data_IF_012845536493
#
_entry.id   IF_012845536493
#
_cell.length_a   1.000
_cell.length_b   1.000
_cell.length_c   1.000
_cell.angle_alpha   90.00
_cell.angle_beta   90.00
_cell.angle_gamma   90.00
#
_symmetry.space_group_name_H-M   'P 1'
#
loop_
_entity.id
_entity.type
_entity.pdbx_description
1 polymer ?
#
# COMPACT_ATOMS: atom_id res chain seq x y z
N UNK A 1 29.55 -0.88 19.41
CA UNK A 1 29.74 -1.23 17.96
C UNK A 1 28.46 -0.47 16.86
N UNK A 2 29.12 1.03 16.29
CA UNK A 2 28.73 1.42 15.42
C UNK A 2 28.40 0.53 14.22
N UNK A 3 27.67 0.09 13.99
CA UNK A 3 26.89 -0.75 12.70
C UNK A 3 26.68 0.62 11.93
N UNK A 4 27.85 0.87 10.73
CA UNK A 4 27.34 1.77 9.73
C UNK A 4 26.14 1.41 8.54
N UNK A 5 24.70 1.35 8.53
CA UNK A 5 23.73 1.42 8.00
C UNK A 5 23.83 1.71 6.63
N UNK A 6 24.44 1.28 5.57
CA UNK A 6 24.39 1.83 4.25
C UNK A 6 23.24 2.02 3.73
N UNK A 7 23.03 2.67 2.83
CA UNK A 7 21.71 2.78 2.04
C UNK A 7 21.30 1.98 0.57
N UNK A 8 21.76 0.72 0.62
CA UNK A 8 21.75 -0.09 -0.78
C UNK A 8 21.14 -1.22 -0.10
N UNK A 9 20.47 -1.33 1.28
CA UNK A 9 20.24 -2.83 1.53
C UNK A 9 18.89 -3.02 2.40
N UNK A 10 17.69 -1.96 1.66
CA UNK A 10 16.57 -1.92 2.45
C UNK A 10 15.29 -2.32 1.86
N UNK A 11 14.97 -3.88 2.24
CA UNK A 11 13.65 -4.28 1.05
C UNK A 11 12.29 -3.77 1.72
N UNK A 12 11.35 -3.50 0.90
CA UNK A 12 10.24 -2.58 1.28
C UNK A 12 9.28 -3.96 1.34
N UNK A 13 8.77 -4.24 2.12
CA UNK A 13 7.75 -5.54 2.51
C UNK A 13 6.14 -4.44 2.66
N UNK A 14 5.39 -4.32 2.33
CA UNK A 14 4.36 -3.99 2.33
C UNK A 14 3.13 -5.33 2.38
N UNK A 15 2.45 -4.82 3.90
CA UNK A 15 1.42 -5.39 4.91
C UNK A 15 0.53 -5.68 3.47
N UNK A 16 0.25 -6.89 3.40
CA UNK A 16 -0.76 -7.25 2.65
C UNK A 16 -2.18 -7.37 3.99
N UNK A 17 -2.85 -6.23 4.11
CA UNK A 17 -4.01 -6.58 4.64
C UNK A 17 -4.93 -7.32 4.08
N UNK A 18 -4.23 -8.76 4.32
CA UNK A 18 -5.58 -10.13 4.69
C UNK A 18 -6.93 -10.00 4.86
N UNK A 19 -8.51 -9.78 4.08
CA UNK A 19 -9.40 -10.07 5.33
C UNK A 19 -9.68 -11.17 5.24
N UNK A 20 -9.78 -11.47 6.42
CA UNK A 20 -10.03 -13.22 6.43
C UNK A 20 -11.45 -13.33 6.63
N UNK A 21 -12.03 -13.83 5.42
CA UNK A 21 -13.62 -14.43 5.51
C UNK A 21 -13.27 -15.97 6.18
N UNK A 22 -14.15 -15.89 7.13
CA UNK A 22 -14.57 -17.30 7.62
C UNK A 22 -15.21 -18.07 6.46
N UNK A 23 -14.85 -18.92 6.26
CA UNK A 23 -15.40 -19.95 5.49
C UNK A 23 -15.15 -21.78 6.27
N UNK A 24 -16.25 -21.82 6.65
CA UNK A 24 -16.16 -23.45 7.17
C UNK A 24 -15.90 -24.66 6.62
N UNK A 25 -15.31 -25.48 6.84
CA UNK A 25 -14.37 -26.52 5.66
C UNK A 25 -15.10 -27.45 6.09
N UNK A 26 -15.47 -28.08 4.66
CA UNK A 26 -16.25 -29.23 4.76
C UNK A 26 -14.60 -29.96 4.09
N UNK A 27 -14.84 -31.14 5.03
CA UNK A 27 -13.62 -32.47 4.50
C UNK A 27 -13.92 -32.85 3.17
N UNK A 28 -13.04 -33.24 2.51
CA UNK A 28 -12.79 -33.42 0.94
C UNK A 28 -11.82 -33.49 0.19
N UNK A 29 -10.64 -33.85 -0.15
CA UNK A 29 -9.56 -33.29 -1.11
C UNK A 29 -8.58 -33.69 -0.41
N UNK A 30 -8.25 -34.87 0.02
CA UNK A 30 -6.43 -35.22 0.22
C UNK A 30 -5.55 -36.22 -0.75
N UNK A 31 -5.70 -35.71 -2.01
CA UNK A 31 -4.83 -36.57 -2.81
C UNK A 31 -4.35 -36.10 -4.07
N UNK A 32 -4.09 -34.86 -3.98
CA UNK A 32 -3.67 -34.56 -5.51
C UNK A 32 -2.39 -33.40 -5.16
N UNK A 33 -1.60 -33.02 -3.71
CA UNK A 33 -0.57 -31.99 -3.48
C UNK A 33 0.91 -32.77 -3.34
N UNK A 34 0.69 -33.98 -3.96
CA UNK A 34 1.84 -34.62 -3.68
C UNK A 34 2.97 -35.41 -4.40
N UNK A 35 3.09 -35.04 -5.85
CA UNK A 35 4.06 -35.43 -6.51
C UNK A 35 4.92 -34.57 -7.90
N UNK A 36 4.94 -32.80 -7.59
CA UNK A 36 5.80 -32.05 -8.06
C UNK A 36 7.19 -31.69 -6.67
N UNK A 37 7.77 -32.17 -5.97
CA UNK A 37 8.82 -31.91 -5.49
C UNK A 37 9.90 -32.33 -5.85
N UNK A 38 10.28 -31.36 -6.81
CA UNK A 38 11.92 -32.09 -6.82
C UNK A 38 13.21 -32.12 -5.87
N UNK A 39 13.99 -32.97 -5.96
CA UNK A 39 14.60 -33.31 -4.72
C UNK A 39 15.28 -32.13 -3.83
N UNK A 40 15.13 -32.40 -2.06
CA UNK A 40 15.14 -31.07 -1.82
C UNK A 40 16.94 -30.43 -1.97
N UNK A 41 17.07 -29.12 -2.53
CA UNK A 41 18.29 -28.89 -2.47
C UNK A 41 19.01 -28.85 -1.16
N UNK A 42 20.02 -29.23 -1.12
CA UNK A 42 20.88 -29.23 0.41
C UNK A 42 20.97 -27.62 1.10
N UNK A 43 20.63 -27.58 1.94
CA UNK A 43 20.61 -26.27 2.98
C UNK A 43 19.28 -25.35 2.68
N UNK A 44 18.35 -25.91 1.67
CA UNK A 44 16.74 -25.39 1.87
C UNK A 44 16.03 -26.19 2.63
N UNK A 45 15.73 -26.05 3.71
CA UNK A 45 14.45 -26.62 4.48
C UNK A 45 12.88 -26.58 3.17
N UNK A 46 12.39 -27.01 2.74
CA UNK A 46 11.53 -27.24 2.07
C UNK A 46 10.14 -26.54 2.81
N UNK A 47 9.16 -25.38 1.72
CA UNK A 47 8.26 -24.89 2.64
C UNK A 47 7.43 -26.03 2.47
N UNK A 48 6.75 -26.17 4.00
CA UNK A 48 6.09 -27.40 3.91
C UNK A 48 5.13 -26.93 5.35
N UNK A 49 3.70 -26.90 5.17
CA UNK A 49 2.57 -26.67 5.96
C UNK A 49 2.93 -26.99 7.21
N UNK A 50 3.59 -28.22 7.44
CA UNK A 50 4.17 -28.46 8.71
C UNK A 50 5.22 -27.69 9.42
N UNK A 51 5.78 -26.26 8.77
CA UNK A 51 6.42 -25.53 9.60
C UNK A 51 5.84 -24.72 10.45
N UNK A 52 4.93 -25.22 11.98
CA UNK A 52 4.03 -24.85 12.76
C UNK A 52 5.49 -23.29 13.55
N UNK A 53 4.71 -22.19 14.05
CA UNK A 53 5.33 -21.61 15.18
C UNK A 53 5.81 -20.22 14.48
N UNK A 54 6.12 -19.04 14.93
CA UNK A 54 6.55 -18.03 15.04
C UNK A 54 8.60 -18.13 14.51
N UNK A 55 8.96 -16.61 14.67
CA UNK A 55 9.94 -16.64 14.73
C UNK A 55 10.67 -17.10 13.20
N UNK A 56 12.83 -17.12 13.10
CA UNK A 56 12.94 -17.44 12.31
C UNK A 56 13.06 -18.88 12.31
N UNK A 57 12.82 -18.99 10.83
CA UNK A 57 12.56 -20.42 9.91
C UNK A 57 13.10 -20.81 9.03
N UNK A 58 14.36 -20.20 8.03
CA UNK A 58 15.10 -20.96 7.34
C UNK A 58 15.93 -19.34 6.77
N UNK A 59 17.24 -19.80 6.31
CA UNK A 59 18.39 -18.45 5.79
C UNK A 59 18.84 -19.08 5.05
N UNK A 60 19.05 -18.96 3.83
CA UNK A 60 20.54 -19.32 3.16
C UNK A 60 21.23 -18.16 2.59
N UNK A 61 22.02 -17.83 3.41
CA UNK A 61 23.23 -16.71 2.82
C UNK A 61 23.64 -16.19 1.45
N UNK A 62 23.84 -17.45 0.81
CA UNK A 62 24.12 -17.57 -0.53
C UNK A 62 23.41 -16.72 -1.63
N UNK A 63 22.30 -16.80 -1.41
CA UNK A 63 20.52 -16.51 -2.25
C UNK A 63 19.89 -15.39 -1.54
N UNK A 64 19.77 -14.92 0.36
CA UNK A 64 19.15 -13.39 0.36
C UNK A 64 20.06 -12.24 0.19
N UNK A 65 19.40 -11.55 -0.32
CA UNK A 65 19.50 -10.25 -0.36
C UNK A 65 20.34 -9.64 0.78
N UNK A 66 21.04 -8.97 0.79
CA UNK A 66 21.71 -8.46 2.18
C UNK A 66 20.88 -7.33 2.95
N UNK A 67 20.50 -7.42 3.67
CA UNK A 67 19.80 -5.66 4.62
C UNK A 67 18.99 -5.98 5.34
N UNK A 68 17.97 -5.18 5.78
CA UNK A 68 17.20 -5.21 6.64
C UNK A 68 15.77 -4.98 6.05
N UNK A 69 14.31 -5.84 7.21
CA UNK A 69 13.14 -5.49 6.62
C UNK A 69 12.49 -4.61 7.70
N UNK A 70 11.76 -3.31 7.73
CA UNK A 70 11.10 -2.54 7.68
C UNK A 70 9.85 -2.74 8.04
N UNK A 71 9.12 -3.01 9.42
CA UNK A 71 7.59 -3.88 9.09
C UNK A 71 6.94 -2.89 9.79
N UNK A 72 5.72 -2.45 9.48
CA UNK A 72 4.57 -1.87 11.03
C UNK A 72 3.36 -2.98 11.00
N UNK A 73 3.43 -3.37 12.39
CA UNK A 73 2.34 -4.68 12.29
C UNK A 73 0.82 -3.74 12.35
N UNK A 74 0.12 -3.90 11.47
CA UNK A 74 -0.83 -2.97 11.16
C UNK A 74 -2.38 -3.91 12.37
N UNK A 75 -2.27 -4.76 12.53
CA UNK A 75 -3.08 -5.50 13.58
C UNK A 75 -2.77 -5.14 14.90
N UNK A 76 -1.71 -5.25 14.73
CA UNK A 76 -0.89 -4.00 16.68
C UNK A 76 -1.73 -3.16 17.41
N UNK A 77 -2.27 -3.84 18.54
CA UNK A 77 -2.52 -2.23 19.64
C UNK A 77 -1.06 -1.39 19.82
N UNK A 78 0.16 -1.95 19.36
CA UNK A 78 1.25 -1.53 19.99
C UNK A 78 1.62 -0.17 17.94
N UNK A 79 2.45 0.90 19.03
CA UNK A 79 2.39 1.65 17.44
C UNK A 79 3.85 1.94 17.33
N UNK A 80 4.45 0.31 17.44
CA UNK A 80 5.81 0.19 17.24
C UNK A 80 6.34 -0.35 16.07
N UNK A 81 7.47 0.49 15.00
CA UNK A 81 7.53 -0.06 13.72
C UNK A 81 9.02 -0.64 13.96
N UNK A 82 9.25 -1.69 13.32
CA UNK A 82 10.33 -2.72 13.74
C UNK A 82 11.26 -2.41 12.57
N UNK A 83 12.56 -2.65 12.56
CA UNK A 83 13.64 -2.38 11.59
C UNK A 83 14.38 -4.21 11.83
N UNK A 84 14.63 -5.37 11.10
CA UNK A 84 15.11 -6.68 11.77
C UNK A 84 15.91 -6.90 10.47
N UNK A 85 16.80 -7.53 11.42
CA UNK A 85 18.24 -7.92 10.43
C UNK A 85 17.55 -9.26 9.45
N UNK A 86 18.14 -10.09 8.69
CA UNK A 86 17.70 -11.28 7.98
C UNK A 86 17.94 -12.05 8.75
N UNK A 87 18.01 -12.25 10.39
CA UNK A 87 17.77 -13.53 11.03
C UNK A 87 17.01 -13.27 12.01
N UNK A 88 16.13 -12.07 11.58
CA UNK A 88 14.86 -11.58 12.85
C UNK A 88 15.02 -11.49 13.99
N UNK A 89 16.48 -10.30 13.90
CA UNK A 89 16.92 -9.64 15.48
C UNK A 89 16.42 -8.96 15.15
N UNK A 90 15.59 -7.49 16.04
CA UNK A 90 15.10 -6.77 16.01
C UNK A 90 16.68 -5.96 16.35
N UNK A 91 17.00 -4.88 14.87
CA UNK A 91 17.99 -3.68 15.07
C UNK A 91 17.29 -1.87 15.60
N UNK A 92 16.22 -2.28 15.17
CA UNK A 92 15.82 -0.32 15.78
C UNK A 92 14.26 -0.75 15.79
N UNK A 93 13.80 0.05 16.79
CA UNK A 93 12.06 0.51 16.57
C UNK A 93 12.34 1.53 17.13
N UNK A 94 10.95 2.38 16.30
CA UNK A 94 10.02 3.32 16.75
C UNK A 94 8.77 3.66 17.29
N UNK A 95 8.83 4.19 18.70
CA UNK A 95 7.97 4.52 19.32
C UNK A 95 6.53 5.70 18.42
N UNK A 96 5.41 5.00 17.48
CA UNK A 96 5.01 6.23 16.46
C UNK A 96 4.16 6.91 17.69
N UNK A 97 3.40 7.99 17.14
CA UNK A 97 2.26 8.85 18.27
C UNK A 97 1.01 7.90 17.81
N UNK A 98 0.32 7.13 16.59
CA UNK A 98 -0.33 6.93 15.97
C UNK A 98 -0.02 5.46 15.89
N UNK A 99 -1.36 4.32 15.80
CA UNK A 99 -1.33 2.79 15.01
C UNK A 99 -0.73 2.77 13.78
N UNK A 100 -0.39 1.73 13.05
CA UNK A 100 0.21 1.81 11.76
C UNK A 100 -0.69 1.84 10.88
N UNK A 101 -0.57 2.35 9.67
CA UNK A 101 -1.60 2.19 8.99
C UNK A 101 -0.16 1.66 7.43
N UNK A 102 0.66 2.73 7.39
CA UNK A 102 1.69 2.39 6.02
C UNK A 102 3.62 3.06 6.83
N UNK A 103 4.58 2.72 6.36
CA UNK A 103 6.08 3.61 6.40
C UNK A 103 6.95 2.90 5.97
N UNK A 104 8.06 3.68 5.47
CA UNK A 104 9.11 3.72 4.73
C UNK A 104 10.48 4.43 5.38
N UNK A 105 11.49 3.65 4.90
CA UNK A 105 12.66 4.60 4.95
C UNK A 105 12.75 5.45 3.50
N UNK A 106 12.69 7.02 3.84
CA UNK A 106 13.14 7.67 2.67
C UNK A 106 14.97 7.87 2.29
N UNK A 107 15.05 8.29 1.54
CA UNK A 107 16.55 8.02 0.92
C UNK A 107 17.57 9.50 1.95
N UNK A 108 16.72 10.09 2.52
CA UNK A 108 17.43 10.86 3.91
C UNK A 108 17.46 10.00 5.39
N UNK A 109 17.12 8.79 4.67
CA UNK A 109 17.63 7.95 6.13
C UNK A 109 16.28 8.08 7.52
N UNK A 110 15.24 8.78 6.82
CA UNK A 110 14.09 9.18 7.75
C UNK A 110 13.32 8.24 7.70
N UNK A 111 12.09 7.52 8.61
CA UNK A 111 11.07 6.94 8.73
C UNK A 111 9.72 7.45 8.62
N UNK A 112 9.66 7.69 7.07
CA UNK A 112 8.06 7.84 6.80
C UNK A 112 6.82 7.04 7.21
N UNK A 113 5.98 7.47 7.87
CA UNK A 113 4.66 6.92 8.53
C UNK A 113 3.51 7.39 8.36
N UNK A 114 2.73 6.78 7.44
CA UNK A 114 0.82 7.04 7.73
C UNK A 114 0.46 6.63 9.18
N UNK A 115 -0.33 7.55 9.42
CA UNK A 115 -0.96 6.98 10.93
C UNK A 115 -2.16 7.00 11.07
N UNK A 116 -2.88 6.12 11.79
CA UNK A 116 -4.07 5.97 11.62
C UNK A 116 -4.71 6.75 13.43
N UNK A 117 -5.39 7.66 12.95
CA UNK A 117 -6.13 8.74 13.85
C UNK A 117 -7.45 8.15 14.00
N UNK A 118 -7.60 7.58 15.20
CA UNK A 118 -8.70 7.38 15.40
C UNK A 118 -10.22 8.55 14.98
N UNK A 119 -11.29 8.24 14.38
CA UNK A 119 -12.66 9.29 14.11
C UNK A 119 -12.49 10.33 13.05
N UNK A 120 -11.05 10.11 12.76
CA UNK A 120 -10.62 11.25 11.82
C UNK A 120 -11.34 11.28 10.27
N UNK A 121 -12.21 10.51 10.05
CA UNK A 121 -12.77 10.30 8.82
C UNK A 121 -14.00 11.25 8.91
N UNK A 122 -14.35 11.99 7.81
CA UNK A 122 -15.65 12.49 7.67
C UNK A 122 -16.38 11.22 6.92
N UNK A 123 -16.08 10.42 6.40
CA UNK A 123 -16.85 9.39 6.17
C UNK A 123 -16.74 8.28 6.80
N UNK A 124 -16.51 8.38 8.20
CA UNK A 124 -16.78 7.58 9.30
C UNK A 124 -16.60 5.73 8.80
N UNK A 125 -16.82 5.25 7.48
CA UNK A 125 -16.58 4.36 7.25
C UNK A 125 -15.22 3.38 5.99
N UNK A 126 -14.48 4.68 5.36
CA UNK A 126 -13.71 4.44 4.49
C UNK A 126 -12.53 3.08 4.99
N UNK A 127 -12.79 2.25 4.14
CA UNK A 127 -11.46 1.21 4.66
C UNK A 127 -10.02 1.89 4.53
N UNK A 128 -9.31 1.45 5.92
CA UNK A 128 -7.56 2.24 5.77
C UNK A 128 -7.75 3.53 5.98
N UNK A 129 -8.36 4.04 6.80
CA UNK A 129 -8.61 5.27 7.27
C UNK A 129 -7.30 5.35 8.06
N UNK A 130 -6.03 6.07 7.24
CA UNK A 130 -5.20 6.87 8.28
C UNK A 130 -5.57 8.09 8.94
N UNK A 131 -5.48 9.58 8.26
CA UNK A 131 -5.71 10.64 9.22
C UNK A 131 -4.02 11.27 8.97
N UNK A 132 -3.15 10.92 9.29
CA UNK A 132 -1.61 11.59 9.22
C UNK A 132 -0.88 10.96 8.57
N UNK A 133 0.04 11.48 8.06
CA UNK A 133 1.44 11.48 7.48
C UNK A 133 2.32 12.62 8.36
N UNK A 134 3.60 11.68 8.29
CA UNK A 134 5.06 12.35 9.30
C UNK A 134 6.44 11.87 8.91
N UNK A 135 7.53 12.33 9.36
CA UNK A 135 8.36 11.45 9.54
C UNK A 135 9.08 11.47 10.92
N UNK A 136 9.77 10.46 11.01
CA UNK A 136 10.58 10.76 12.31
C UNK A 136 11.95 10.19 12.06
N UNK A 137 12.76 10.47 12.97
CA UNK A 137 14.19 10.79 12.46
C UNK A 137 14.80 9.64 13.60
N UNK A 138 16.23 8.91 13.60
CA UNK A 138 16.22 7.29 14.75
C UNK A 138 16.35 8.14 15.95
N UNK A 139 16.28 9.19 16.03
CA UNK A 139 16.05 9.32 17.94
C UNK A 139 14.44 9.30 18.20
N UNK A 140 13.44 9.47 17.53
CA UNK A 140 12.19 9.36 17.89
C UNK A 140 11.79 10.76 17.27
N UNK A 141 12.35 11.66 17.20
CA UNK A 141 11.98 13.44 17.22
C UNK A 141 10.99 13.35 15.21
N UNK A 142 9.68 13.68 15.39
CA UNK A 142 9.32 14.09 14.46
C UNK A 142 9.19 15.22 14.16
N UNK A 143 9.85 16.03 12.80
CA UNK A 143 10.47 17.14 12.55
C UNK A 143 9.01 17.77 11.61
N UNK A 144 7.94 17.13 11.22
CA UNK A 144 6.99 17.42 11.08
C UNK A 144 6.12 16.49 10.97
N UNK A 145 5.10 16.89 10.57
CA UNK A 145 3.32 15.97 10.89
C UNK A 145 2.34 16.44 10.15
N UNK A 146 1.53 16.24 9.31
CA UNK A 146 0.09 16.84 8.41
C UNK A 146 -0.79 16.05 8.21
N UNK A 147 -1.93 16.53 8.89
CA UNK A 147 -3.10 15.98 8.98
C UNK A 147 -4.33 16.17 7.93
N UNK A 148 -4.87 15.00 7.55
CA UNK A 148 -5.98 15.44 5.76
C UNK A 148 -6.82 14.06 6.89
N UNK A 149 -8.57 14.47 7.13
CA UNK A 149 -9.54 13.76 7.25
C UNK A 149 -10.25 12.88 6.47
N UNK A 150 -9.33 12.97 5.00
CA UNK A 150 -9.97 11.59 4.01
C UNK A 150 -8.69 11.09 3.58
N UNK A 151 -7.97 11.44 4.11
CA UNK A 151 -6.26 10.58 4.25
C UNK A 151 -6.64 9.08 4.74
N UNK A 152 -5.93 8.10 3.66
CA UNK A 152 -6.30 6.27 3.25
C UNK A 152 -5.19 5.82 3.04
N UNK A 153 -4.98 5.05 2.96
CA UNK A 153 -3.94 3.80 2.29
C UNK A 153 -2.22 3.89 2.63
N UNK A 154 -2.51 5.02 1.67
CA UNK A 154 -0.31 5.30 1.13
C UNK A 154 -0.84 7.13 1.27
N UNK A 155 0.41 7.30 1.37
CA UNK A 155 1.03 8.67 1.27
C UNK A 155 2.62 8.61 1.12
N UNK A 156 3.05 9.34 0.69
CA UNK A 156 4.73 9.65 0.13
C UNK A 156 5.05 10.97 0.50
N UNK A 157 6.36 11.17 0.48
CA UNK A 157 7.47 12.24 0.53
C UNK A 157 7.80 12.38 -1.16
N UNK A 158 7.45 13.60 -1.08
CA UNK A 158 7.82 14.05 -2.60
C UNK A 158 8.96 14.26 -3.10
N UNK A 159 9.63 14.72 -3.82
CA UNK A 159 11.09 15.14 -4.02
C UNK A 159 11.31 16.44 -4.00
N UNK A 160 10.04 17.36 -4.17
CA UNK A 160 10.25 18.94 -4.12
C UNK A 160 9.94 19.07 -2.27
N UNK A 161 9.92 18.05 -1.30
CA UNK A 161 9.80 18.54 0.02
C UNK A 161 7.64 18.27 0.36
N UNK A 162 7.11 18.11 -0.65
CA UNK A 162 5.90 18.17 0.02
C UNK A 162 5.17 16.53 0.19
N UNK A 163 4.01 16.43 0.25
CA UNK A 163 3.77 15.02 1.07
C UNK A 163 1.97 15.17 -0.41
N UNK A 164 2.76 13.29 -0.67
CA UNK A 164 1.11 13.41 -1.56
C UNK A 164 0.55 12.06 -0.87
N UNK A 165 -0.67 12.60 -0.50
CA UNK A 165 -1.89 11.47 0.02
C UNK A 165 -2.46 11.04 -0.95
N UNK A 166 -2.90 9.80 -0.45
CA UNK A 166 -4.11 9.23 -0.89
C UNK A 166 -5.67 9.36 -0.07
N UNK A 167 -6.55 9.89 -0.57
CA UNK A 167 -7.93 10.49 -0.07
C UNK A 167 -9.00 9.80 -0.79
N UNK A 168 -10.20 9.64 0.20
CA UNK A 168 -11.54 9.88 -0.05
C UNK A 168 -12.72 10.65 0.09
N UNK A 169 -13.43 10.83 -0.81
CA UNK A 169 -14.80 11.29 -0.39
C UNK A 169 -16.19 11.19 -1.33
N UNK A 170 -17.19 11.08 -0.47
CA UNK A 170 -18.21 10.80 -1.69
C UNK A 170 -18.23 11.30 -3.09
N UNK A 171 -18.49 10.25 -4.26
CA UNK A 171 -18.76 10.53 -5.16
C UNK A 171 -19.87 11.78 -5.94
N UNK A 172 -19.49 12.36 -6.83
CA UNK A 172 -20.97 12.69 -7.41
C UNK A 172 -21.95 11.74 -7.80
N UNK A 173 -23.22 12.20 -7.74
CA UNK A 173 -24.29 11.33 -7.81
C UNK A 173 -24.18 11.10 -9.13
N UNK A 174 -24.27 12.24 -10.42
CA UNK A 174 -24.38 11.71 -11.65
C UNK A 174 -22.76 10.76 -11.83
N UNK A 175 -21.79 10.71 -11.46
CA UNK A 175 -20.79 9.72 -11.24
C UNK A 175 -20.98 8.30 -10.82
N UNK A 176 -22.05 8.19 -9.48
CA UNK A 176 -22.15 7.27 -8.58
C UNK A 176 -23.11 6.06 -9.79
N UNK A 177 -24.12 6.65 -10.78
CA UNK A 177 -25.28 6.27 -11.48
C UNK A 177 -24.55 5.47 -13.03
N UNK A 178 -23.08 6.16 -13.10
CA UNK A 178 -22.73 5.18 -14.53
C UNK A 178 -21.50 4.41 -13.99
N UNK A 179 -21.31 4.00 -12.71
CA UNK A 179 -20.09 3.10 -12.37
C UNK A 179 -20.45 1.78 -12.60
N UNK A 180 -20.08 0.89 -13.19
CA UNK A 180 -20.17 -0.37 -13.69
C UNK A 180 -19.28 -1.43 -12.95
N UNK A 181 -20.41 -2.56 -12.53
CA UNK A 181 -19.27 -3.86 -12.03
C UNK A 181 -19.99 -3.99 -10.39
N UNK A 182 -18.68 -4.75 -10.37
CA UNK A 182 -19.30 -5.07 -8.36
C UNK A 182 -20.68 -5.55 -7.97
N UNK A 183 -20.87 -5.40 -6.49
CA UNK A 183 -21.88 -6.63 -6.25
C UNK A 183 -23.05 -4.89 -6.10
N UNK A 184 -24.43 -5.62 -6.70
CA UNK A 184 -25.45 -4.02 -6.75
C UNK A 184 -26.38 -4.51 -5.60
N UNK A 185 -26.49 -2.94 -5.02
CA UNK A 185 -27.08 -3.46 -3.38
C UNK A 185 -26.17 -3.04 -2.33
N UNK A 186 -25.36 -3.13 -2.56
CA UNK A 186 -23.76 -2.85 -1.47
C UNK A 186 -22.92 -1.69 -1.61
N UNK A 187 -23.54 -0.55 -2.19
CA UNK A 187 -23.53 0.71 -1.64
C UNK A 187 -23.69 1.68 -0.74
N UNK A 188 -22.99 2.44 0.13
CA UNK A 188 -23.29 2.72 1.05
C UNK A 188 -24.02 3.85 1.24
N UNK A 189 -24.91 4.13 2.81
CA UNK A 189 -25.62 5.28 2.66
C UNK A 189 -26.66 5.65 1.88
N UNK A 190 -27.74 4.56 1.48
CA UNK A 190 -29.19 4.80 0.61
C UNK A 190 -28.15 4.86 -0.99
N UNK A 191 -27.64 4.10 -1.27
CA UNK A 191 -26.33 4.51 -2.77
C UNK A 191 -25.74 5.06 -3.24
N UNK A 192 -24.88 5.72 -2.13
CA UNK A 192 -23.64 6.23 -2.03
C UNK A 192 -22.38 5.69 -2.68
N UNK A 193 -21.40 5.82 -3.22
CA UNK A 193 -20.21 5.75 -3.21
C UNK A 193 -19.25 6.45 -3.09
N UNK A 194 -17.97 6.22 -2.75
CA UNK A 194 -16.91 6.85 -2.42
C UNK A 194 -15.93 6.60 -3.69
N UNK A 195 -15.54 7.62 -4.16
CA UNK A 195 -14.65 8.25 -4.49
C UNK A 195 -12.91 8.68 -4.48
N UNK A 196 -11.69 7.79 -5.07
CA UNK A 196 -10.22 8.15 -4.54
C UNK A 196 -10.03 10.18 -5.20
N UNK A 197 -9.22 10.20 -4.74
CA UNK A 197 -8.26 11.71 -4.92
C UNK A 197 -7.17 11.90 -4.52
N UNK A 198 -6.26 12.49 -5.29
CA UNK A 198 -4.90 12.75 -4.52
C UNK A 198 -4.75 14.24 -3.88
N UNK A 199 -4.05 14.34 -2.91
CA UNK A 199 -3.97 15.82 -2.57
C UNK A 199 -2.07 15.66 -2.20
N UNK A 200 -1.47 17.29 -2.50
CA UNK A 200 -0.44 17.27 -2.66
C UNK A 200 -0.58 18.41 -1.30
N UNK A 201 0.14 18.33 -0.52
CA UNK A 201 0.20 19.23 0.89
C UNK A 201 1.72 19.62 0.99
N UNK A 202 1.85 20.83 1.64
CA UNK A 202 3.30 21.49 2.28
C UNK A 202 3.29 20.64 3.69
N UNK A 203 4.60 20.59 3.82
CA UNK A 203 4.89 20.12 5.60
C UNK A 203 4.08 20.91 6.74
N UNK A 204 3.95 21.96 6.72
CA UNK A 204 3.21 23.03 7.27
C UNK A 204 1.58 23.22 6.88
N UNK A 205 1.02 22.30 6.02
CA UNK A 205 -0.20 21.75 6.31
C UNK A 205 -1.59 22.37 4.95
N UNK A 206 -0.47 23.14 4.22
CA UNK A 206 -1.24 23.87 3.16
C UNK A 206 -1.38 23.05 2.12
N UNK A 207 -2.58 22.59 1.75
CA UNK A 207 -3.37 22.10 0.01
C UNK A 207 -2.44 22.63 -0.95
N UNK A 208 -2.03 22.35 -1.47
CA UNK A 208 -1.11 22.78 -3.40
C UNK A 208 -1.51 22.28 -4.23
N UNK A 209 -2.45 21.13 -4.46
CA UNK A 209 -2.83 20.21 -5.44
C UNK A 209 -3.51 19.14 -5.19
N UNK A 210 -4.55 19.04 -6.00
CA UNK A 210 -5.65 17.79 -5.76
C UNK A 210 -6.01 17.52 -7.31
N UNK A 211 -5.79 16.22 -7.68
CA UNK A 211 -6.35 15.24 -8.45
C UNK A 211 -7.71 14.21 -8.49
N UNK A 212 -8.81 14.75 -8.53
CA UNK A 212 -9.64 13.85 -8.43
C UNK A 212 -10.06 12.48 -9.47
N UNK A 213 -9.84 11.51 -9.25
CA UNK A 213 -10.30 9.94 -9.81
C UNK A 213 -11.05 10.29 -10.68
N UNK A 214 -12.61 10.50 -10.45
CA UNK A 214 -13.78 10.50 -11.26
C UNK A 214 -13.89 11.33 -12.40
N UNK A 215 -12.67 12.40 -12.43
CA UNK A 215 -12.14 13.60 -13.64
C UNK A 215 -12.03 13.08 -14.83
N UNK A 216 -10.92 11.40 -14.48
CA UNK A 216 -9.85 11.10 -15.24
C UNK A 216 -10.34 9.93 -15.56
N UNK A 217 -11.06 9.54 -14.91
CA UNK A 217 -11.28 7.36 -15.06
C UNK A 217 -12.54 7.61 -15.68
N UNK A 218 -13.61 7.02 -16.65
CA UNK A 218 -14.38 6.34 -17.22
C UNK A 218 -15.22 5.39 -16.24
N UNK A 219 -15.74 5.70 -16.06
CA UNK A 219 -16.95 5.18 -14.93
C UNK A 219 -17.46 3.94 -15.55
N UNK A 220 -17.92 4.07 -16.48
CA UNK A 220 -18.71 2.76 -17.17
C UNK A 220 -16.81 1.64 -17.70
N UNK A 221 -16.05 2.09 -18.41
CA UNK A 221 -15.37 1.12 -19.31
C UNK A 221 -14.24 0.95 -17.58
N UNK A 222 -13.77 1.92 -16.58
CA UNK A 222 -13.08 1.64 -15.67
C UNK A 222 -14.20 0.88 -14.49
N UNK A 223 -14.96 0.00 -14.87
CA UNK A 223 -15.80 -0.30 -13.60
C UNK A 223 -15.45 -1.32 -12.83
N UNK A 224 -15.69 -1.27 -11.38
CA UNK A 224 -15.73 -2.08 -10.59
C UNK A 224 -15.17 -3.89 -10.94
N UNK A 225 -13.84 -4.46 -11.39
CA UNK A 225 -13.78 -5.62 -12.16
C UNK A 225 -13.88 -7.11 -11.20
N UNK A 226 -14.25 -7.09 -10.17
CA UNK A 226 -14.20 -8.62 -9.35
C UNK A 226 -15.83 -8.01 -8.66
N UNK A 227 -17.18 -9.02 -9.55
CA UNK A 227 -18.56 -9.36 -9.65
C UNK A 227 -19.03 -9.63 -7.92
N UNK A 228 -17.62 -9.71 -6.75
CA UNK A 228 -17.85 -10.26 -5.61
C UNK A 228 -17.33 -8.41 -4.61
N UNK A 229 -16.41 -7.96 -5.46
CA UNK A 229 -16.59 -6.72 -4.54
C UNK A 229 -17.71 -6.11 -4.21
N UNK A 230 -18.02 -5.15 -3.12
CA UNK A 230 -18.69 -4.45 -2.80
C UNK A 230 -18.71 -2.85 -3.97
N UNK A 231 -20.02 -2.17 -4.13
CA UNK A 231 -20.25 -0.96 -4.46
C UNK A 231 -20.01 0.35 -3.41
N UNK A 232 -19.78 -0.13 -2.52
CA UNK A 232 -19.02 1.07 -1.79
C UNK A 232 -18.05 2.19 -1.91
N UNK A 233 -16.88 1.08 -2.63
CA UNK A 233 -15.92 2.16 -3.17
C UNK A 233 -15.55 1.55 -4.51
N UNK A 234 -15.59 2.98 -5.32
CA UNK A 234 -15.31 2.71 -6.73
C UNK A 234 -13.97 2.12 -7.38
N UNK A 235 -13.20 3.33 -6.86
CA UNK A 235 -11.37 2.63 -7.28
C UNK A 235 -10.48 2.27 -6.32
N UNK A 236 -10.89 2.46 -5.54
CA UNK A 236 -10.19 2.15 -4.19
C UNK A 236 -8.30 1.95 -4.00
N UNK A 237 -7.89 3.45 -4.02
CA UNK A 237 -6.47 3.38 -4.70
C UNK A 237 -5.99 2.86 -3.41
N UNK A 238 -4.74 2.62 -3.43
CA UNK A 238 -4.10 1.10 -2.66
C UNK A 238 -2.49 1.94 -2.81
N UNK A 239 -2.03 2.53 -3.69
CA UNK A 239 -0.77 2.78 -3.70
C UNK A 239 0.06 3.41 -4.53
N UNK A 240 0.68 4.69 -4.37
CA UNK A 240 1.30 5.76 -4.91
C UNK A 240 2.97 5.90 -4.64
N UNK A 241 3.30 5.84 -5.92
CA UNK A 241 5.04 6.67 -5.74
C UNK A 241 5.15 7.52 -7.00
N UNK A 242 6.25 8.64 -6.60
CA UNK A 242 6.97 9.61 -7.47
C UNK A 242 7.78 8.59 -8.45
N UNK A 243 7.49 8.90 -9.46
CA UNK A 243 8.13 8.42 -10.26
C UNK A 243 9.69 9.37 -10.88
N UNK A 244 10.62 8.66 -11.62
CA UNK A 244 11.92 9.36 -11.59
C UNK A 244 11.94 10.74 -12.59
N UNK A 245 10.57 10.86 -13.56
CA UNK A 245 10.99 12.19 -13.98
C UNK A 245 10.02 13.37 -13.13
N UNK A 246 9.46 12.99 -12.20
CA UNK A 246 8.43 13.46 -11.04
C UNK A 246 7.33 13.23 -11.28
N UNK A 247 6.20 12.73 -12.57
CA UNK A 247 5.19 12.53 -12.48
C UNK A 247 4.85 11.18 -11.12
N UNK A 248 3.46 10.79 -11.17
CA UNK A 248 3.43 10.11 -10.40
C UNK A 248 2.45 8.61 -11.06
N UNK A 249 2.97 7.01 -10.31
CA UNK A 249 2.34 6.31 -10.70
C UNK A 249 1.02 5.67 -9.68
N UNK A 250 -0.01 5.51 -10.00
CA UNK A 250 -1.09 5.32 -8.84
C UNK A 250 -1.72 3.58 -8.88
N UNK A 251 -2.17 2.75 -8.49
CA UNK A 251 -2.54 2.11 -8.44
C UNK A 251 -4.34 1.92 -7.95
N UNK A 252 -5.25 1.20 -8.75
CA UNK A 252 -6.95 1.29 -8.00
C UNK A 252 -7.17 -0.05 -7.88
N UNK A 253 -6.90 -0.60 -6.70
CA UNK A 253 -7.41 -2.30 -6.60
C UNK A 253 -8.90 -2.28 -7.13
N UNK A 254 -10.09 -2.17 -6.87
CA UNK A 254 -11.58 -2.47 -7.28
C UNK A 254 -11.29 -2.32 -8.78
N UNK A 255 -10.54 -1.19 -9.36
CA UNK A 255 -10.80 -1.62 -11.29
C UNK A 255 -9.57 -2.29 -11.99
N UNK A 256 -9.22 -2.71 -10.96
CA UNK A 256 -7.96 -3.84 -11.08
C UNK A 256 -6.44 -2.73 -12.06
N UNK A 257 -6.71 -1.67 -12.16
CA UNK A 257 -5.97 -0.42 -12.68
C UNK A 257 -4.62 -0.02 -12.01
N UNK A 258 -4.05 0.35 -13.02
CA UNK A 258 -1.99 0.69 -12.67
C UNK A 258 -2.09 2.16 -13.50
N UNK A 259 -1.97 3.69 -13.42
CA UNK A 259 -1.82 4.61 -14.20
C UNK A 259 -0.56 5.90 -13.86
N UNK A 260 -0.43 6.41 -14.75
CA UNK A 260 0.54 7.12 -14.93
C UNK A 260 0.24 8.44 -15.09
N UNK A 261 0.06 9.15 -13.97
CA UNK A 261 -0.08 10.72 -14.26
C UNK A 261 0.55 11.73 -14.44
N UNK A 262 0.58 12.48 -15.57
CA UNK A 262 1.34 13.39 -15.81
C UNK A 262 1.01 14.76 -15.13
N UNK A 263 2.04 15.04 -13.65
CA UNK A 263 1.87 15.82 -12.16
C UNK A 263 1.80 17.30 -13.13
N UNK A 264 1.79 17.85 -13.90
CA UNK A 264 1.70 19.28 -14.67
C UNK A 264 0.11 19.76 -14.95
N UNK A 265 -0.23 18.35 -16.00
CA UNK A 265 -0.98 18.61 -16.54
C UNK A 265 -2.28 17.69 -15.95
N UNK A 266 -2.28 17.00 -14.92
CA UNK A 266 -3.29 16.12 -14.49
C UNK A 266 -3.68 14.70 -14.87
N UNK A 267 -3.31 15.03 -16.50
CA UNK A 267 -3.62 13.74 -17.80
C UNK A 267 -2.44 12.16 -17.73
N UNK A 268 -3.87 11.50 -17.62
CA UNK A 268 -3.08 9.78 -17.59
C UNK A 268 -2.65 9.37 -18.82
N UNK A 269 -1.34 9.32 -18.95
CA UNK A 269 -0.91 9.39 -20.01
C UNK A 269 -0.22 7.60 -20.54
N UNK A 270 -0.28 7.18 -19.40
CA UNK A 270 -0.32 5.70 -19.53
C UNK A 270 -1.17 4.86 -18.40
N UNK A 271 -1.81 3.71 -18.92
CA UNK A 271 -2.79 3.02 -18.51
C UNK A 271 -2.57 1.50 -18.31
N UNK A 272 -2.07 0.56 -17.30
CA UNK A 272 -2.98 -0.75 -17.56
C UNK A 272 -3.86 -1.48 -16.41
N UNK A 273 -4.80 -2.12 -17.15
CA UNK A 273 -6.16 -2.93 -16.45
C UNK A 273 -5.91 -4.35 -16.55
N UNK A 274 -7.07 -4.55 -16.23
CA UNK A 274 -7.22 -6.03 -16.72
C UNK A 274 -7.05 -6.74 -17.69
N UNK A 275 -7.07 -7.64 -18.19
CA UNK A 275 -7.12 -8.94 -17.61
C UNK A 275 -5.52 -9.02 -16.79
N UNK A 276 -4.52 -8.56 -17.09
CA UNK A 276 -3.16 -8.75 -16.47
C UNK A 276 -2.99 -8.28 -15.15
N UNK A 277 -3.83 -7.70 -14.50
CA UNK A 277 -3.82 -7.01 -13.52
C UNK A 277 -4.69 -7.62 -12.66
N UNK A 278 -5.46 -7.96 -11.75
CA UNK A 278 -6.14 -7.89 -10.47
C UNK A 278 -6.54 -7.74 -8.96
N UNK A 279 -6.73 -6.85 -8.76
CA UNK A 279 -6.85 -6.31 -7.52
C UNK A 279 -5.14 -6.12 -6.97
N UNK A 280 -4.19 -5.14 -7.46
CA UNK A 280 -2.66 -5.11 -6.63
C UNK A 280 -2.65 -4.01 -6.52
N UNK A 281 -1.66 -4.09 -5.61
CA UNK A 281 -1.13 -3.30 -4.46
C UNK A 281 0.26 -2.78 -4.58
N UNK A 282 0.33 -1.56 -4.09
CA UNK A 282 2.04 -1.06 -4.33
C UNK A 282 2.77 -1.07 -5.31
N UNK A 283 2.27 -0.58 -6.68
CA UNK A 283 3.26 -0.65 -8.06
C UNK A 283 4.48 0.51 -7.72
N UNK A 284 5.60 -0.14 -7.94
CA UNK A 284 7.14 1.32 -8.35
C UNK A 284 7.69 0.95 -9.80
N UNK A 285 8.08 1.91 -9.82
CA UNK A 285 9.04 1.94 -10.98
C UNK A 285 10.30 1.41 -11.11
N UNK A 286 11.08 -0.02 -11.28
CA UNK A 286 12.05 -0.36 -10.98
C UNK A 286 13.12 0.15 -12.09
N UNK A 287 14.41 0.93 -11.94
CA UNK A 287 15.41 1.32 -12.41
C UNK A 287 16.45 0.21 -12.60
N UNK A 288 16.72 0.02 -13.99
CA UNK A 288 17.21 -0.81 -14.76
C UNK A 288 18.56 -0.04 -15.61
N UNK A 289 19.72 -0.80 -15.28
CA UNK A 289 20.76 0.50 -15.90
C UNK A 289 20.41 0.28 -17.83
N UNK A 290 19.57 -0.05 -18.07
CA UNK A 290 19.54 0.56 -19.79
C UNK A 290 17.79 -0.08 -20.14
N UNK A 291 16.87 -0.04 -18.64
CA UNK A 291 15.24 -0.13 -19.17
C UNK A 291 14.29 0.42 -17.56
N UNK A 292 13.37 0.57 -17.61
CA UNK A 292 12.16 1.36 -16.75
C UNK A 292 11.22 0.25 -16.52
N UNK A 293 10.86 -0.83 -16.16
CA UNK A 293 9.85 -1.96 -15.71
C UNK A 293 9.22 -1.64 -14.05
N UNK A 294 7.92 -1.81 -14.66
CA UNK A 294 6.41 -1.78 -13.67
C UNK A 294 6.66 -2.79 -12.73
N UNK A 295 7.15 -2.75 -11.64
CA UNK A 295 6.61 -4.03 -11.10
C UNK A 295 5.69 -3.63 -9.84
N UNK A 296 4.66 -4.67 -9.38
CA UNK A 296 3.30 -4.69 -8.92
C UNK A 296 2.98 -5.51 -8.24
#
# INVERSE_FOLDING_TARGET
>A
MNTEITRRGIVRVAGAAGGFGVFGARAGGQALAQQNAGPPQAGIEPITIKRRGTGFRGYDPARAFPGFTLFAPSAATNKTVYLIDLRGEVVHTWEMPYPPGYGYLTERGTLFYNGKIPNASRIGRAPYMCGAALEMDWKGKVPWEVRHPDHTHDGIRLKNGNVLLICKKPLPEDIVTKVSGGRPGTEYDNGKMIGDYLVEMTTDGQVVWEWPAWEHLDPVTDGITAVQDDRDVWTLGNGVSEMPDGNILLSFRNISTVVMINRQTGAIYWKLGAPPLSGQHAPYMLARAAATQISC
#
